data_IF_831093411659
#
_entry.id   IF_831093411659
#
_cell.length_a   1.000
_cell.length_b   1.000
_cell.length_c   1.000
_cell.angle_alpha   90.00
_cell.angle_beta   90.00
_cell.angle_gamma   90.00
#
_symmetry.space_group_name_H-M   'P 1'
#
loop_
_entity.id
_entity.type
_entity.pdbx_description
1 polymer ?
#
# COMPACT_ATOMS: atom_id res chain seq x y z
N UNK A 1 11.53 -6.22 1.81
CA UNK A 1 10.65 -5.28 0.80
C UNK A 1 11.48 -3.42 0.89
N UNK A 2 12.56 -2.94 -0.26
CA UNK A 2 13.38 -1.83 0.29
C UNK A 2 12.23 -0.68 0.55
N UNK A 3 11.73 -0.07 1.66
CA UNK A 3 11.30 1.63 1.76
C UNK A 3 11.51 2.13 0.43
N UNK A 4 12.59 1.85 -0.63
CA UNK A 4 12.79 2.70 -1.70
C UNK A 4 11.52 2.68 -2.94
N UNK A 5 11.50 1.12 -3.01
CA UNK A 5 10.42 1.05 -3.91
C UNK A 5 9.37 1.61 -4.05
N UNK A 6 8.64 1.58 -2.48
CA UNK A 6 7.43 2.42 -1.98
C UNK A 6 7.43 3.72 -2.29
N UNK A 7 8.31 4.59 -1.52
CA UNK A 7 8.87 5.74 -2.00
C UNK A 7 8.46 6.23 -3.02
N UNK A 8 9.47 6.20 -3.83
CA UNK A 8 9.41 6.28 -5.39
C UNK A 8 7.95 6.25 -6.46
N UNK A 9 7.31 5.09 -5.92
CA UNK A 9 6.05 4.84 -6.42
C UNK A 9 4.78 5.95 -6.38
N UNK A 10 5.15 5.95 -5.08
CA UNK A 10 4.13 7.32 -4.04
C UNK A 10 4.45 8.78 -4.36
N UNK A 11 5.54 8.86 -4.88
CA UNK A 11 5.74 10.06 -5.60
C UNK A 11 5.16 10.24 -7.12
N UNK A 12 5.69 9.35 -7.84
CA UNK A 12 5.46 9.35 -9.08
C UNK A 12 3.58 9.33 -9.21
N UNK A 13 2.97 8.30 -8.25
CA UNK A 13 1.17 8.25 -7.99
C UNK A 13 1.15 9.93 -7.85
N UNK A 14 1.94 10.88 -6.95
CA UNK A 14 1.46 11.69 -6.44
C UNK A 14 1.98 13.07 -7.92
N UNK A 15 2.56 12.55 -8.27
CA UNK A 15 3.27 13.13 -10.00
C UNK A 15 1.55 12.84 -11.25
N UNK A 16 1.44 11.94 -11.29
CA UNK A 16 0.88 11.40 -12.30
C UNK A 16 -0.46 10.74 -12.62
N UNK A 17 -0.98 10.63 -11.07
CA UNK A 17 -2.13 9.63 -10.79
C UNK A 17 -1.86 8.36 -10.75
N UNK A 18 -2.59 7.52 -9.96
CA UNK A 18 -2.37 5.85 -9.55
C UNK A 18 -3.04 5.17 -10.77
N UNK A 19 -3.72 5.42 -11.56
CA UNK A 19 -4.13 5.17 -13.07
C UNK A 19 -2.95 4.99 -14.22
N UNK A 20 -2.33 6.17 -14.18
CA UNK A 20 -0.79 6.17 -15.08
C UNK A 20 0.21 5.18 -14.56
N UNK A 21 -0.04 4.62 -13.25
CA UNK A 21 1.42 3.92 -12.60
C UNK A 21 0.46 2.15 -12.30
N UNK A 22 -0.73 1.93 -12.98
CA UNK A 22 -2.02 0.85 -12.54
C UNK A 22 -0.89 0.22 -12.44
N UNK A 23 0.22 -0.67 -13.32
CA UNK A 23 0.51 -2.14 -13.76
C UNK A 23 1.95 -2.16 -12.57
N UNK A 24 2.33 -1.18 -12.27
CA UNK A 24 3.71 -1.05 -11.29
C UNK A 24 3.04 -1.51 -10.21
N UNK A 25 1.90 -0.55 -9.82
CA UNK A 25 1.01 -0.64 -8.06
C UNK A 25 0.64 -2.33 -7.97
N UNK A 26 0.14 -2.71 -9.21
CA UNK A 26 -0.67 -4.10 -9.23
C UNK A 26 0.70 -4.61 -8.97
N UNK A 27 1.87 -5.01 -9.17
CA UNK A 27 2.75 -5.59 -9.42
C UNK A 27 3.39 -5.93 -7.79
N UNK A 28 3.63 -4.54 -7.20
CA UNK A 28 4.14 -3.83 -6.04
C UNK A 28 3.19 -4.44 -5.22
N UNK A 29 1.52 -4.67 -4.93
CA UNK A 29 0.52 -4.86 -4.43
C UNK A 29 0.66 -7.05 -4.67
N UNK A 30 1.09 -7.45 -5.89
CA UNK A 30 1.39 -8.54 -5.87
C UNK A 30 2.49 -9.19 -5.20
N UNK A 31 3.34 -8.34 -5.08
CA UNK A 31 4.60 -8.63 -4.20
C UNK A 31 4.31 -8.44 -2.36
N UNK A 32 3.40 -7.52 -1.84
CA UNK A 32 3.04 -7.55 -0.65
C UNK A 32 2.11 -8.72 -0.32
N UNK A 33 1.08 -9.07 -1.02
CA UNK A 33 0.87 -10.18 -0.78
C UNK A 33 1.40 -11.59 -1.21
N UNK A 34 2.47 -11.66 -1.78
CA UNK A 34 3.49 -13.30 -1.78
C UNK A 34 3.77 -12.86 -0.36
N UNK A 35 4.32 -11.90 0.41
CA UNK A 35 4.87 -11.90 1.18
C UNK A 35 4.23 -11.78 2.59
N UNK A 36 3.06 -12.26 2.58
CA UNK A 36 1.62 -12.69 2.84
C UNK A 36 1.18 -11.43 4.14
N UNK A 37 1.38 -10.46 3.21
CA UNK A 37 0.53 -9.23 3.64
C UNK A 37 -0.67 -9.06 2.98
N UNK A 38 -1.58 -8.90 3.76
CA UNK A 38 -3.39 -9.10 3.24
C UNK A 38 -4.28 -8.06 4.65
N UNK A 39 -4.40 -6.63 3.41
CA UNK A 39 -5.28 -5.55 4.38
C UNK A 39 -5.74 -5.16 3.58
N UNK A 40 -7.06 -4.75 3.76
CA UNK A 40 -8.28 -3.83 2.71
C UNK A 40 -7.26 -2.99 2.34
N UNK A 41 -6.19 -2.61 2.48
CA UNK A 41 -5.97 -1.02 2.04
C UNK A 41 -5.44 -1.87 0.74
N UNK A 42 -4.74 -3.20 0.39
CA UNK A 42 -4.45 -3.28 -0.65
C UNK A 42 -5.67 -3.61 -1.61
N UNK A 43 -6.55 -4.08 -1.65
CA UNK A 43 -7.66 -4.20 -2.25
C UNK A 43 -7.80 -3.43 -2.51
N UNK A 44 -8.18 -2.13 -1.78
CA UNK A 44 -8.71 -1.05 -2.12
C UNK A 44 -8.03 0.02 -2.88
N UNK A 45 -6.53 -0.02 -3.29
CA UNK A 45 -5.42 0.57 -4.06
C UNK A 45 -6.00 -0.46 -5.35
N UNK A 46 -6.35 -1.41 -5.45
CA UNK A 46 -6.67 -1.89 -6.94
C UNK A 46 -7.98 -2.52 -7.33
N UNK A 47 -8.74 -1.59 -6.47
CA UNK A 47 -10.13 -1.53 -7.18
C UNK A 47 -10.47 -0.30 -8.26
N UNK A 48 -10.45 -0.72 -9.52
CA UNK A 48 -10.94 0.39 -10.42
C UNK A 48 -12.18 0.91 -10.14
N UNK A 49 -13.54 0.20 -9.18
CA UNK A 49 -14.58 0.87 -9.19
C UNK A 49 -14.12 2.20 -8.02
N UNK A 50 -13.30 2.29 -7.16
CA UNK A 50 -13.05 3.88 -6.62
C UNK A 50 -12.00 4.71 -6.71
N UNK A 51 -12.75 5.70 -6.64
CA UNK A 51 -11.78 6.89 -6.59
C UNK A 51 -11.02 6.68 -6.69
N UNK A 52 -9.98 7.47 -8.01
CA UNK A 52 -8.55 7.65 -8.05
C UNK A 52 -8.18 8.05 -6.31
N UNK A 53 -8.49 9.36 -6.21
CA UNK A 53 -8.20 9.61 -4.57
C UNK A 53 -7.86 9.01 -3.74
N UNK A 54 -9.05 7.88 -3.96
CA UNK A 54 -9.37 6.63 -2.53
C UNK A 54 -8.35 5.89 -3.08
N UNK A 55 -8.43 5.10 -4.20
CA UNK A 55 -6.39 4.44 -4.09
C UNK A 55 -5.32 4.70 -3.64
N UNK A 56 -4.97 6.23 -4.14
CA UNK A 56 -4.01 6.96 -3.79
C UNK A 56 -3.93 7.25 -2.30
N UNK A 57 -5.05 6.92 -1.78
CA UNK A 57 -4.46 7.69 0.17
C UNK A 57 -4.46 6.18 0.85
N UNK A 58 -5.34 5.42 0.05
CA UNK A 58 -4.86 3.65 0.48
C UNK A 58 -3.43 3.24 0.27
N UNK A 59 -2.93 3.27 -1.02
CA UNK A 59 -1.36 3.30 -1.27
C UNK A 59 -0.93 3.81 -0.58
N UNK A 60 -1.11 4.87 0.33
CA UNK A 60 0.10 5.86 0.90
C UNK A 60 -0.13 5.72 2.35
N UNK A 61 -0.86 5.11 2.77
CA UNK A 61 -0.74 4.43 4.11
C UNK A 61 -0.41 3.15 4.47
N UNK A 62 -0.14 2.22 2.94
CA UNK A 62 0.37 0.26 3.57
C UNK A 62 1.66 0.89 4.27
N UNK A 63 2.64 1.66 4.10
CA UNK A 63 3.95 1.61 5.42
C UNK A 63 3.86 1.25 6.55
N UNK A 64 2.07 2.47 7.08
CA UNK A 64 1.81 2.19 8.29
C UNK A 64 1.27 0.88 8.62
N UNK A 65 0.19 0.24 7.69
CA UNK A 65 -0.38 -0.80 7.90
C UNK A 65 0.53 -1.62 7.96
N UNK A 66 1.77 -1.68 7.37
CA UNK A 66 2.49 -2.96 7.14
C UNK A 66 3.44 -3.62 8.87
N UNK A 67 3.76 -2.30 9.29
CA UNK A 67 4.17 -1.65 10.45
C UNK A 67 3.53 -2.52 11.50
N UNK A 68 2.24 -2.31 11.54
CA UNK A 68 1.25 -2.89 12.44
C UNK A 68 1.22 -4.40 12.36
N UNK A 69 1.60 -4.77 11.73
CA UNK A 69 1.46 -6.77 11.34
C UNK A 69 2.66 -7.11 11.82
N UNK A 70 3.97 -6.16 12.00
CA UNK A 70 4.85 -6.90 12.24
C UNK A 70 5.08 -6.83 14.06
N UNK A 71 4.63 -5.53 14.38
CA UNK A 71 4.92 -5.29 15.56
C UNK A 71 4.02 -5.95 16.67
N UNK A 72 4.72 -7.01 17.35
CA UNK A 72 3.50 -7.68 18.64
C UNK A 72 3.33 -6.70 18.99
N UNK A 73 2.00 -6.60 19.63
CA UNK A 73 0.98 -5.93 21.16
C UNK A 73 2.11 -6.68 21.79
N UNK A 74 2.93 -5.91 22.14
CA UNK A 74 3.83 -6.30 23.67
C UNK A 74 2.57 -5.45 24.75
N UNK A 75 1.83 -5.99 25.29
CA UNK A 75 1.46 -5.65 26.75
C UNK A 75 0.70 -3.90 26.90
N UNK A 76 -0.26 -4.29 26.39
CA UNK A 76 -1.31 -2.83 27.41
C UNK A 76 -1.32 -3.64 28.84
N UNK A 77 -0.51 -3.32 29.70
CA UNK A 77 -0.62 -4.14 31.05
C UNK A 77 -1.25 -2.81 31.89
N UNK A 78 -2.68 -3.36 32.49
CA UNK A 78 -3.84 -2.55 33.48
C UNK A 78 -2.75 -1.91 34.63
#
# INVERSE_FOLDING_TARGET
MTPDVHYRLALQIAEHGIRAHHDEVTHYVAALRRHGHRSSLLDLTLDPTQPDVARERAFGRLPSSLDAITTPVVGRAA
#
